data_IF_833227922161
#
_entry.id   IF_833227922161
#
_cell.length_a   1.000
_cell.length_b   1.000
_cell.length_c   1.000
_cell.angle_alpha   90.00
_cell.angle_beta   90.00
_cell.angle_gamma   90.00
#
_symmetry.space_group_name_H-M   'P 1'
#
loop_
_entity.id
_entity.type
_entity.pdbx_description
1 polymer ?
#
# COMPACT_ATOMS: atom_id res chain seq x y z
N UNK A 1 -40.93 -31.40 10.32
CA UNK A 1 -40.00 -29.79 10.64
C UNK A 1 -38.69 -30.30 10.84
N UNK A 2 -38.11 -30.26 10.03
CA UNK A 2 -36.35 -30.72 9.66
C UNK A 2 -35.73 -29.03 10.17
N UNK A 3 -34.95 -28.95 11.07
CA UNK A 3 -34.36 -27.91 11.24
C UNK A 3 -33.16 -27.74 9.95
N UNK A 4 -33.65 -26.47 9.73
CA UNK A 4 -32.98 -26.06 9.14
C UNK A 4 -31.62 -25.31 9.37
N UNK A 5 -30.19 -26.23 9.47
CA UNK A 5 -28.85 -26.19 9.70
C UNK A 5 -28.51 -24.85 8.89
N UNK A 6 -28.01 -23.59 9.91
CA UNK A 6 -27.78 -22.36 9.04
C UNK A 6 -26.41 -22.59 9.03
N UNK A 7 -25.96 -23.36 7.80
CA UNK A 7 -24.27 -23.30 7.45
C UNK A 7 -23.72 -22.13 7.12
N UNK A 8 -24.55 -21.54 6.57
CA UNK A 8 -24.02 -20.05 6.17
C UNK A 8 -23.66 -18.69 7.31
N UNK A 9 -24.19 -19.10 8.25
CA UNK A 9 -23.55 -17.84 9.78
C UNK A 9 -22.36 -18.68 9.96
N UNK A 10 -22.57 -20.43 10.48
CA UNK A 10 -21.40 -20.43 10.88
C UNK A 10 -19.72 -20.53 10.21
N UNK A 11 -19.97 -20.39 8.91
CA UNK A 11 -18.80 -20.24 7.92
C UNK A 11 -18.18 -18.45 7.94
N UNK A 12 -19.21 -17.91 8.33
CA UNK A 12 -18.82 -16.62 8.10
C UNK A 12 -18.29 -16.01 8.97
N UNK A 13 -18.56 -16.01 9.93
CA UNK A 13 -17.93 -16.40 11.57
C UNK A 13 -16.63 -16.27 11.86
N UNK A 14 -16.42 -18.01 11.41
CA UNK A 14 -15.11 -19.11 11.19
C UNK A 14 -13.74 -18.11 10.03
N UNK A 15 -14.96 -17.57 9.28
CA UNK A 15 -13.75 -16.83 8.23
C UNK A 15 -13.20 -15.63 9.21
N UNK A 16 -14.41 -14.85 9.35
CA UNK A 16 -14.05 -13.26 10.36
C UNK A 16 -13.01 -13.61 11.06
N UNK A 17 -13.59 -14.34 11.63
CA UNK A 17 -12.24 -15.10 12.96
C UNK A 17 -10.97 -15.53 12.95
N UNK A 18 -10.68 -16.16 11.32
CA UNK A 18 -9.50 -16.26 10.98
C UNK A 18 -9.01 -15.55 10.29
N UNK A 19 -9.35 -14.46 10.15
CA UNK A 19 -9.11 -13.29 9.48
C UNK A 19 -8.51 -12.09 10.34
N UNK A 20 -9.61 -12.16 11.93
CA UNK A 20 -8.61 -10.95 12.45
C UNK A 20 -7.58 -11.82 13.64
N UNK A 21 -7.89 -13.17 13.36
CA UNK A 21 -6.39 -14.33 14.23
C UNK A 21 -5.04 -13.49 12.82
N UNK A 22 -5.51 -14.08 12.23
CA UNK A 22 -3.74 -13.55 11.31
C UNK A 22 -3.21 -12.15 11.37
N UNK A 23 -4.40 -11.14 11.13
CA UNK A 23 -3.80 -9.40 11.57
C UNK A 23 -3.58 -9.17 12.91
N UNK A 24 -3.91 -9.68 13.76
CA UNK A 24 -3.49 -9.81 15.11
C UNK A 24 -2.27 -10.09 15.40
N UNK A 25 -1.41 -11.38 14.77
CA UNK A 25 -0.75 -12.31 15.11
C UNK A 25 0.32 -11.76 14.81
N UNK A 26 0.32 -11.19 12.91
CA UNK A 26 0.98 -10.44 12.28
C UNK A 26 1.53 -9.15 12.65
N UNK A 27 0.36 -8.55 13.42
CA UNK A 27 0.96 -7.51 14.11
C UNK A 27 1.40 -7.20 15.36
N UNK A 28 1.35 -8.19 16.37
CA UNK A 28 1.62 -8.23 17.49
C UNK A 28 3.23 -9.47 16.98
N UNK A 29 3.69 -9.47 16.18
CA UNK A 29 4.50 -10.62 15.15
C UNK A 29 5.90 -9.24 14.86
N UNK A 30 5.04 -7.85 13.95
CA UNK A 30 5.95 -6.58 13.54
C UNK A 30 6.11 -5.93 14.58
N UNK A 31 5.18 -5.73 15.80
CA UNK A 31 5.35 -5.40 17.26
C UNK A 31 6.45 -5.60 17.74
N UNK A 32 6.50 -7.23 17.91
CA UNK A 32 7.98 -7.86 18.66
C UNK A 32 9.17 -7.27 17.60
N UNK A 33 9.25 -7.47 16.10
CA UNK A 33 10.77 -7.41 15.97
C UNK A 33 10.69 -5.40 15.43
N UNK A 34 9.89 -4.84 15.54
CA UNK A 34 10.42 -3.57 15.46
C UNK A 34 11.83 -2.88 16.26
N UNK A 35 12.20 -2.65 15.39
CA UNK A 35 13.92 -2.64 16.03
C UNK A 35 14.82 -3.34 15.45
N UNK A 36 14.67 -4.28 14.98
CA UNK A 36 15.28 -5.09 14.85
C UNK A 36 16.57 -4.93 13.54
N UNK A 37 18.04 -4.91 13.85
CA UNK A 37 19.21 -4.31 13.10
C UNK A 37 18.96 -4.56 11.78
N UNK A 38 19.21 -3.72 10.65
CA UNK A 38 19.25 -4.51 9.45
C UNK A 38 20.84 -4.46 9.40
N UNK A 39 20.60 -6.40 8.32
CA UNK A 39 21.87 -6.94 8.40
C UNK A 39 21.43 -7.55 7.03
N UNK A 40 22.35 -7.29 5.69
CA UNK A 40 22.22 -8.09 4.77
C UNK A 40 22.31 -9.47 4.83
N UNK A 41 21.15 -10.19 3.97
CA UNK A 41 20.97 -12.07 4.05
C UNK A 41 20.64 -11.95 5.61
N UNK A 42 20.32 -10.83 6.27
CA UNK A 42 19.71 -11.66 7.46
C UNK A 42 18.23 -12.21 7.41
N UNK A 43 17.87 -13.51 8.41
CA UNK A 43 16.88 -14.02 8.49
C UNK A 43 16.58 -14.43 10.18
N UNK A 44 16.99 -13.75 10.77
CA UNK A 44 16.44 -13.82 12.40
C UNK A 44 16.39 -12.98 13.19
N UNK A 45 15.99 -13.15 14.61
CA UNK A 45 15.91 -11.88 15.56
C UNK A 45 16.78 -10.69 15.69
N UNK A 46 18.34 -11.46 15.38
CA UNK A 46 19.27 -10.77 15.44
C UNK A 46 20.00 -9.88 14.11
N UNK A 47 18.52 -9.48 13.28
CA UNK A 47 18.42 -9.42 12.00
C UNK A 47 18.46 -9.49 10.41
N UNK A 48 17.49 -8.66 9.69
CA UNK A 48 17.07 -8.93 8.35
C UNK A 48 17.16 -7.72 8.01
N UNK A 49 17.59 -7.66 6.29
CA UNK A 49 16.82 -7.16 5.56
C UNK A 49 16.08 -6.56 5.03
N UNK A 50 15.48 -5.56 4.21
CA UNK A 50 14.48 -5.43 3.46
C UNK A 50 13.54 -6.95 2.70
N UNK A 51 14.13 -7.77 1.87
CA UNK A 51 13.49 -8.90 1.67
C UNK A 51 13.51 -9.93 3.03
N UNK A 52 13.88 -9.85 4.08
CA UNK A 52 13.81 -10.86 4.70
C UNK A 52 13.18 -10.63 5.50
N UNK A 53 12.64 -9.35 6.15
CA UNK A 53 11.46 -8.87 6.49
C UNK A 53 10.00 -9.16 5.97
N UNK A 54 10.14 -8.85 4.51
CA UNK A 54 8.74 -8.98 3.42
C UNK A 54 9.29 -10.86 3.58
N UNK A 55 10.12 -11.60 3.42
CA UNK A 55 9.87 -13.14 3.79
C UNK A 55 9.21 -13.56 4.87
N UNK A 56 9.53 -12.89 6.24
CA UNK A 56 8.83 -13.41 7.40
C UNK A 56 7.19 -13.31 7.40
N UNK A 57 6.83 -11.76 6.63
CA UNK A 57 5.45 -11.42 6.65
C UNK A 57 4.57 -12.55 6.02
N UNK A 58 5.24 -12.43 4.36
CA UNK A 58 4.60 -13.34 3.74
C UNK A 58 4.58 -15.06 3.90
N UNK A 59 5.58 -15.56 4.74
CA UNK A 59 5.67 -16.92 5.54
C UNK A 59 4.60 -16.95 6.30
N UNK A 60 4.90 -15.87 7.32
CA UNK A 60 3.75 -15.73 8.79
C UNK A 60 2.49 -15.98 8.09
N UNK A 61 1.88 -14.55 7.25
CA UNK A 61 0.47 -14.71 6.78
C UNK A 61 0.00 -16.20 5.89
N UNK A 62 1.20 -17.16 5.89
CA UNK A 62 0.82 -18.14 4.76
C UNK A 62 0.54 -19.49 5.46
N UNK A 63 0.51 -19.32 6.56
CA UNK A 63 1.48 -20.58 8.08
C UNK A 63 2.39 -21.18 7.69
N UNK A 64 3.08 -20.79 6.94
CA UNK A 64 5.03 -21.12 6.92
C UNK A 64 5.79 -20.64 8.15
N UNK A 65 6.35 -21.71 8.59
CA UNK A 65 7.82 -20.67 9.46
C UNK A 65 8.20 -19.19 8.83
N UNK A 66 8.13 -18.68 9.92
CA UNK A 66 9.26 -17.22 9.23
C UNK A 66 10.12 -16.96 9.11
N UNK A 67 11.31 -18.20 9.96
CA UNK A 67 12.65 -18.05 9.42
C UNK A 67 13.24 -19.29 8.52
N UNK A 68 13.82 -19.38 7.81
CA UNK A 68 14.66 -20.65 7.30
C UNK A 68 13.90 -20.93 5.51
N UNK A 69 12.34 -19.98 5.55
CA UNK A 69 12.52 -20.01 4.08
C UNK A 69 12.05 -18.21 3.39
N UNK A 70 13.71 -17.89 3.47
CA UNK A 70 13.35 -16.77 2.94
C UNK A 70 13.77 -16.69 1.43
N UNK A 71 13.44 -15.00 1.11
CA UNK A 71 13.57 -15.05 -0.49
C UNK A 71 14.39 -13.60 -0.41
N UNK A 72 14.46 -12.96 -1.34
CA UNK A 72 15.34 -12.06 -1.99
C UNK A 72 14.52 -11.21 -2.96
N UNK A 73 14.80 -9.81 -3.53
CA UNK A 73 14.13 -9.25 -4.64
C UNK A 73 14.13 -9.67 -5.92
N UNK A 74 15.48 -10.96 -6.36
CA UNK A 74 15.66 -11.46 -7.47
C UNK A 74 14.87 -12.90 -7.67
N UNK A 75 14.19 -13.03 -6.59
CA UNK A 75 13.33 -14.31 -6.44
C UNK A 75 12.04 -13.98 -5.73
N UNK A 76 11.81 -13.00 -5.47
CA UNK A 76 10.30 -12.33 -4.88
C UNK A 76 9.44 -12.68 -5.45
N UNK A 77 8.79 -12.42 -6.59
CA UNK A 77 7.56 -12.85 -7.53
C UNK A 77 7.67 -14.36 -7.24
N UNK A 78 7.98 -15.29 -8.21
CA UNK A 78 8.37 -16.68 -7.96
C UNK A 78 7.84 -17.38 -6.56
N UNK A 79 8.57 -16.30 -5.40
CA UNK A 79 8.92 -16.75 -3.91
C UNK A 79 7.06 -16.53 -3.19
N UNK A 80 6.51 -15.14 -3.59
CA UNK A 80 5.32 -14.79 -3.09
C UNK A 80 4.48 -15.40 -4.01
N UNK A 81 4.11 -16.04 -5.50
CA UNK A 81 3.38 -16.95 -5.83
C UNK A 81 3.09 -18.54 -5.51
N UNK A 82 4.29 -19.20 -5.29
CA UNK A 82 4.68 -20.31 -4.49
C UNK A 82 3.42 -20.13 -3.02
N UNK A 83 3.22 -19.27 -2.40
CA UNK A 83 2.81 -18.54 -1.02
C UNK A 83 1.23 -18.11 -1.27
N UNK A 84 0.80 -18.42 -2.75
CA UNK A 84 -0.41 -17.69 -3.01
C UNK A 84 -1.10 -16.22 -3.20
N UNK A 85 0.26 -15.43 -3.37
CA UNK A 85 0.05 -13.78 -3.81
C UNK A 85 -0.43 -13.98 -5.04
N UNK A 86 -1.50 -13.08 -5.43
CA UNK A 86 -1.75 -12.68 -6.44
C UNK A 86 -0.94 -10.61 -6.87
N UNK A 87 -1.09 -10.98 -8.60
CA UNK A 87 -0.36 -10.01 -9.18
C UNK A 87 -1.32 -8.28 -8.36
N UNK A 88 -0.35 -7.51 -8.34
CA UNK A 88 -1.24 -6.15 -8.20
C UNK A 88 -1.69 -6.02 -6.64
N UNK A 89 -2.40 -4.87 -6.38
CA UNK A 89 -3.04 -4.71 -4.91
C UNK A 89 -4.30 -4.75 -4.63
N UNK A 90 -4.90 -4.93 -3.60
CA UNK A 90 -5.93 -5.00 -3.27
C UNK A 90 -5.96 -3.99 -1.91
N UNK A 91 -7.39 -3.40 -1.54
CA UNK A 91 -7.69 -3.27 -0.25
C UNK A 91 -7.66 -3.91 0.75
N UNK A 92 -7.63 -4.03 2.30
CA UNK A 92 -7.41 -4.48 2.72
C UNK A 92 -6.77 -5.98 2.84
N UNK A 93 -5.84 -5.96 2.07
CA UNK A 93 -4.56 -7.32 1.44
C UNK A 93 -3.64 -6.93 2.75
N UNK A 94 -3.16 -7.83 2.17
CA UNK A 94 -1.34 -7.34 2.78
C UNK A 94 -0.24 -7.67 1.32
N UNK A 95 -0.16 -6.05 1.20
CA UNK A 95 0.75 -6.36 -0.25
C UNK A 95 1.98 -5.92 0.42
N UNK A 96 2.68 -6.40 -0.84
CA UNK A 96 4.26 -6.34 -0.80
C UNK A 96 4.42 -5.51 -2.15
N UNK A 97 5.28 -5.15 -1.98
CA UNK A 97 6.22 -3.78 -3.57
C UNK A 97 7.63 -3.71 -3.56
N UNK A 98 7.94 -3.86 -4.32
CA UNK A 98 9.67 -4.04 -4.78
C UNK A 98 9.76 -3.70 -6.11
N UNK A 99 11.18 -3.62 -5.98
CA UNK A 99 11.97 -3.40 -7.52
C UNK A 99 13.60 -4.16 -7.34
N UNK A 100 14.40 -4.01 -7.83
CA UNK A 100 15.24 -4.81 -8.37
C UNK A 100 16.77 -4.83 -6.50
N UNK A 101 16.08 -3.51 -6.36
CA UNK A 101 17.16 -3.40 -4.79
C UNK A 101 16.52 -3.67 -3.59
N UNK A 102 14.99 -3.07 -3.37
CA UNK A 102 14.71 -2.71 -1.87
C UNK A 102 12.59 -3.01 -2.21
N UNK A 103 12.22 -3.41 -1.12
CA UNK A 103 10.69 -3.98 -0.83
C UNK A 103 10.47 -3.73 0.29
N UNK A 104 9.43 -3.52 0.42
CA UNK A 104 8.42 -3.11 1.44
C UNK A 104 7.28 -3.75 1.20
N UNK A 105 6.40 -3.62 2.72
CA UNK A 105 5.34 -4.30 3.35
C UNK A 105 3.90 -3.41 3.64
N UNK A 106 2.74 -4.18 3.20
CA UNK A 106 1.94 -2.84 3.27
C UNK A 106 0.52 -4.10 4.29
N UNK A 107 0.61 -4.10 5.44
CA UNK A 107 -0.49 -4.89 6.04
C UNK A 107 -1.75 -4.78 6.02
N UNK A 108 -2.73 -5.81 6.13
CA UNK A 108 -4.12 -5.41 5.39
C UNK A 108 -4.86 -4.22 6.44
N UNK A 109 -4.52 -3.54 7.50
CA UNK A 109 -5.07 -2.47 8.10
C UNK A 109 -4.49 -0.79 7.58
N UNK A 110 -3.34 -1.23 6.65
CA UNK A 110 -2.68 -0.02 6.06
C UNK A 110 -1.56 0.88 6.65
N UNK A 111 -1.13 -0.82 8.02
CA UNK A 111 0.37 -0.10 8.24
C UNK A 111 1.11 -0.73 7.26
N UNK A 112 1.96 0.47 7.10
CA UNK A 112 3.08 0.14 6.22
C UNK A 112 4.86 0.00 7.40
N UNK A 113 5.18 -1.54 6.71
CA UNK A 113 6.54 -1.93 7.61
C UNK A 113 7.21 -2.23 6.98
N UNK A 114 9.11 -1.74 7.16
CA UNK A 114 9.63 -2.06 6.12
C UNK A 114 11.50 -2.39 6.86
N UNK A 115 12.13 -2.89 6.48
CA UNK A 115 13.27 -2.95 6.95
C UNK A 115 14.41 -2.07 5.36
N UNK A 116 15.54 -1.33 6.16
CA UNK A 116 16.73 -0.38 5.10
C UNK A 116 16.08 0.78 4.73
N UNK A 117 15.21 1.18 5.45
CA UNK A 117 14.28 2.66 5.39
C UNK A 117 14.87 3.68 6.27
N UNK A 118 16.08 3.88 6.40
CA UNK A 118 16.68 4.47 8.04
C UNK A 118 17.39 3.66 8.91
N UNK A 119 17.31 2.52 8.57
CA UNK A 119 17.97 0.84 9.24
C UNK A 119 17.41 -0.34 9.68
N UNK A 120 17.06 -0.37 10.36
CA UNK A 120 16.25 -1.94 10.75
C UNK A 120 14.99 -1.82 10.43
N UNK A 121 14.53 -2.84 11.45
CA UNK A 121 12.65 -3.17 11.15
C UNK A 121 12.01 -2.16 11.72
N UNK A 122 11.06 -1.72 11.02
CA UNK A 122 10.16 -0.06 11.38
C UNK A 122 8.99 -0.10 11.01
N UNK A 123 7.69 0.37 11.44
CA UNK A 123 6.88 0.31 11.51
C UNK A 123 6.62 2.11 10.60
N UNK A 124 5.67 2.10 10.01
CA UNK A 124 5.48 3.14 9.59
C UNK A 124 6.30 3.90 7.79
N UNK A 125 6.27 4.98 6.80
CA UNK A 125 6.84 5.22 5.93
C UNK A 125 6.08 4.89 4.53
N UNK A 126 6.20 4.54 3.50
CA UNK A 126 5.35 4.05 2.25
C UNK A 126 5.14 3.04 2.13
N UNK A 127 5.59 2.26 3.04
CA UNK A 127 5.19 0.52 2.95
C UNK A 127 5.26 0.15 1.42
N UNK A 128 4.22 -1.12 1.05
CA UNK A 128 4.22 -1.32 -0.73
C UNK A 128 3.95 -0.38 -1.55
N UNK A 129 3.90 1.22 -1.23
CA UNK A 129 2.80 2.03 -2.60
C UNK A 129 3.86 2.82 -2.61
N UNK A 130 5.29 2.98 -1.99
CA UNK A 130 6.41 3.93 -2.63
C UNK A 130 5.94 3.74 -4.23
N UNK A 131 6.63 4.99 -4.40
CA UNK A 131 6.50 5.53 -6.19
C UNK A 131 7.51 4.40 -6.98
N UNK A 132 8.79 3.84 -6.11
CA UNK A 132 10.05 3.11 -6.41
C UNK A 132 9.80 1.70 -6.92
N UNK A 133 8.59 1.49 -6.50
CA UNK A 133 8.35 0.05 -6.66
C UNK A 133 7.40 -0.71 -7.91
N UNK A 134 8.57 -1.37 -8.93
CA UNK A 134 7.58 -1.75 -10.34
C UNK A 134 6.76 -2.92 -10.36
N UNK A 135 7.06 -3.36 -8.80
CA UNK A 135 6.14 -4.99 -9.14
C UNK A 135 5.25 -4.77 -8.00
N UNK A 136 4.57 -5.28 -7.90
CA UNK A 136 2.94 -5.36 -6.33
C UNK A 136 2.93 -6.98 -6.13
N UNK A 137 2.53 -7.43 -5.39
CA UNK A 137 2.06 -8.74 -5.09
C UNK A 137 0.76 -8.37 -3.63
N UNK A 138 -0.53 -9.09 -3.63
CA UNK A 138 -0.79 -9.02 -2.36
C UNK A 138 -1.66 -10.45 -2.43
N UNK A 139 -1.79 -10.87 -0.71
CA UNK A 139 -2.34 -11.82 -0.32
C UNK A 139 -3.57 -11.12 -0.13
N UNK A 140 -4.95 -12.13 -0.71
CA UNK A 140 -6.11 -11.10 0.25
C UNK A 140 -5.89 -11.80 1.37
N UNK A 141 -6.10 -11.10 2.13
CA UNK A 141 -6.39 -11.53 3.57
C UNK A 141 -7.55 -10.84 4.03
N UNK A 142 -8.76 -12.33 3.79
CA UNK A 142 -9.78 -11.79 2.99
C UNK A 142 -10.86 -10.50 4.30
N UNK A 143 -11.03 -9.85 3.28
CA UNK A 143 -11.89 -8.40 3.17
C UNK A 143 -12.50 -8.50 4.18
N UNK A 144 -13.37 -7.74 5.16
CA UNK A 144 -14.51 -7.25 5.30
C UNK A 144 -15.16 -7.02 3.80
N UNK A 145 -16.37 -7.23 3.23
CA UNK A 145 -17.36 -6.52 1.96
C UNK A 145 -17.38 -5.35 2.82
N UNK A 146 -16.33 -4.11 1.40
CA UNK A 146 -16.61 -2.81 1.89
C UNK A 146 -18.18 -2.48 1.71
N UNK A 147 -18.25 -2.41 3.17
CA UNK A 147 -20.33 -2.31 2.53
C UNK A 147 -20.55 -1.51 2.37
N UNK A 148 -21.42 -2.27 1.16
CA UNK A 148 -22.18 -1.63 -0.11
C UNK A 148 -22.23 -0.03 0.00
N UNK A 149 -21.59 0.82 -0.89
CA UNK A 149 -21.34 2.06 -0.99
C UNK A 149 -22.53 1.66 -2.22
N UNK A 150 -23.84 1.91 -2.08
CA UNK A 150 -24.91 2.04 -3.25
C UNK A 150 -23.75 2.55 -4.80
N UNK A 151 -24.08 1.42 -5.65
CA UNK A 151 -23.43 2.48 -6.55
C UNK A 151 -24.52 3.44 -6.84
N UNK A 152 -24.03 4.76 -7.68
CA UNK A 152 -25.15 5.78 -7.91
C UNK A 152 -26.08 4.89 -9.39
N UNK A 153 -27.08 4.80 -8.48
CA UNK A 153 -28.30 4.13 -10.05
C UNK A 153 -28.41 5.89 -10.49
N UNK A 154 -28.26 5.19 -11.81
CA UNK A 154 -28.33 6.52 -13.26
C UNK A 154 -29.92 6.78 -12.65
N UNK A 155 -29.84 8.28 -12.20
CA UNK A 155 -30.70 8.93 -12.16
C UNK A 155 -31.10 9.37 -12.89
N UNK A 156 -32.32 8.75 -13.64
CA UNK A 156 -33.08 9.25 -15.05
C UNK A 156 -33.19 10.69 -15.37
N UNK A 157 -33.26 10.29 -16.81
CA UNK A 157 -33.19 11.60 -17.82
C UNK A 157 -34.59 11.72 -17.13
N UNK A 158 -35.13 12.65 -16.62
CA UNK A 158 -36.52 13.69 -17.12
C UNK A 158 -36.29 14.72 -18.20
N UNK A 159 -36.52 14.55 -18.83
CA UNK A 159 -36.97 16.00 -19.99
C UNK A 159 -38.76 15.46 -20.19
N UNK A 160 -39.12 16.82 -19.55
CA UNK A 160 -39.93 17.59 -20.26
C UNK A 160 -39.87 19.16 -19.97
N UNK A 161 -40.66 19.41 -21.13
CA UNK A 161 -40.74 20.65 -21.49
C UNK A 161 -41.63 22.09 -20.20
N UNK A 162 -40.49 23.02 -20.36
CA UNK A 162 -41.46 24.47 -20.86
C UNK A 162 -40.77 25.52 -20.75
N UNK A 163 -40.72 26.30 -21.94
CA UNK A 163 -40.26 27.56 -22.28
C UNK A 163 -41.71 28.33 -22.21
N UNK A 164 -41.94 29.43 -21.66
CA UNK A 164 -40.93 30.91 -22.64
C UNK A 164 -40.26 32.18 -21.74
N UNK A 165 -39.71 32.90 -22.64
CA UNK A 165 -39.26 34.35 -22.47
C UNK A 165 -38.49 35.31 -21.79
N UNK A 166 -37.40 35.57 -22.02
CA UNK A 166 -37.19 37.09 -20.96
C UNK A 166 -37.54 38.55 -21.33
N UNK A 167 -37.67 39.21 -20.15
CA UNK A 167 -36.26 39.91 -20.53
C UNK A 167 -35.26 40.80 -19.36
N UNK A 168 -34.42 41.19 -20.29
CA UNK A 168 -33.00 41.73 -19.77
C UNK A 168 -33.24 42.87 -18.38
N UNK A 169 -32.08 42.98 -17.57
CA UNK A 169 -31.66 44.09 -16.87
C UNK A 169 -30.28 44.03 -16.25
N UNK A 170 -29.02 44.12 -16.67
CA UNK A 170 -28.25 45.38 -17.51
C UNK A 170 -27.52 45.58 -15.96
N UNK A 171 -26.22 45.45 -15.15
CA UNK A 171 -25.27 45.72 -14.76
C UNK A 171 -23.74 45.59 -15.32
N UNK A 172 -23.69 46.31 -15.67
CA UNK A 172 -21.94 46.23 -16.14
C UNK A 172 -21.13 46.56 -14.96
N UNK A 173 -19.80 45.69 -14.72
CA UNK A 173 -18.50 46.72 -14.89
C UNK A 173 -17.42 45.83 -15.06
N UNK A 174 -16.56 46.24 -15.92
CA UNK A 174 -15.18 46.29 -16.10
C UNK A 174 -13.83 45.41 -14.90
N UNK A 175 -13.41 44.49 -15.21
CA UNK A 175 -12.65 43.29 -14.50
C UNK A 175 -11.41 42.85 -15.07
N UNK A 176 -10.38 43.77 -16.49
CA UNK A 176 -9.23 43.38 -16.84
C UNK A 176 -8.57 42.32 -16.49
N UNK A 177 -8.33 41.33 -17.82
CA UNK A 177 -6.83 40.90 -17.75
C UNK A 177 -6.15 40.99 -16.80
N UNK A 178 -4.81 40.20 -16.87
CA UNK A 178 -4.03 39.97 -16.54
C UNK A 178 -2.97 39.46 -15.17
N UNK A 179 -2.62 38.10 -15.27
CA UNK A 179 -1.41 37.47 -14.22
C UNK A 179 -0.52 36.72 -15.13
N UNK A 180 0.29 37.64 -15.59
CA UNK A 180 1.64 37.07 -16.32
C UNK A 180 2.43 36.55 -15.24
N UNK A 181 2.43 34.87 -15.21
CA UNK A 181 3.24 33.99 -14.18
C UNK A 181 4.77 34.27 -14.92
N UNK A 182 5.57 34.77 -13.92
CA UNK A 182 6.92 35.07 -13.77
C UNK A 182 7.25 33.89 -14.31
N UNK A 183 8.45 34.16 -15.11
CA UNK A 183 9.45 32.87 -15.65
C UNK A 183 10.89 32.78 -14.45
N UNK A 184 10.79 31.08 -14.25
CA UNK A 184 11.95 31.14 -13.01
C UNK A 184 13.19 31.06 -13.68
N UNK A 185 14.29 32.15 -13.44
CA UNK A 185 16.07 32.01 -13.46
C UNK A 185 16.47 31.46 -13.05
N UNK A 186 17.46 30.98 -13.92
CA UNK A 186 18.50 29.75 -13.93
C UNK A 186 19.59 29.89 -12.34
N UNK A 187 19.73 28.90 -11.85
CA UNK A 187 20.98 29.04 -10.46
C UNK A 187 22.10 29.08 -11.21
N UNK A 188 23.09 29.98 -11.10
CA UNK A 188 24.36 30.00 -10.71
C UNK A 188 25.34 28.99 -10.55
N UNK A 189 26.14 28.83 -11.57
CA UNK A 189 26.97 27.48 -11.71
C UNK A 189 27.83 27.55 -10.41
N UNK A 190 28.78 26.22 -9.99
CA UNK A 190 29.95 26.51 -8.93
C UNK A 190 31.07 27.20 -9.31
N UNK A 191 31.63 28.13 -8.30
CA UNK A 191 33.03 28.03 -8.39
C UNK A 191 34.05 27.28 -8.72
N UNK A 192 34.82 27.36 -9.00
CA UNK A 192 36.30 26.80 -9.28
C UNK A 192 37.14 27.26 -8.15
N UNK A 193 37.34 26.67 -7.27
CA UNK A 193 38.63 27.28 -6.47
C UNK A 193 40.16 26.68 -7.08
N UNK A 194 40.48 28.12 -7.85
CA UNK A 194 41.76 27.30 -8.38
C UNK A 194 42.90 28.02 -7.42
N UNK A 195 43.59 26.80 -6.37
CA UNK A 195 44.50 27.76 -5.23
C UNK A 195 45.98 26.71 -6.11
N UNK A 196 45.71 27.49 -6.79
CA UNK A 196 47.81 26.86 -7.33
C UNK A 196 48.30 28.29 -6.39
N UNK A 197 49.31 27.82 -5.29
CA UNK A 197 50.31 28.01 -4.44
C UNK A 197 51.60 27.41 -4.18
N UNK A 198 52.87 27.97 -4.66
CA UNK A 198 53.90 27.70 -4.45
C UNK A 198 54.59 26.90 -3.44
#
# INVERSE_FOLDING_TARGET
MSPATNFGGLAMVLLMSRRMFVLATLMSFIQQVSGTPYVAGGDSPAGTDCSGLASWVANMATDRPVFGSRFNTGNEESALLARGFKYGTAPGALVIGWNGSHTAVTLPDGTAVSSGEGGGVKIGGGGAYQPQFTHHMFLPVAAEPAEDAPAPEQAAILVDVVEPEAPVADSTSDGAISSEFPVPEPDPAPVQDDAAGS
#
